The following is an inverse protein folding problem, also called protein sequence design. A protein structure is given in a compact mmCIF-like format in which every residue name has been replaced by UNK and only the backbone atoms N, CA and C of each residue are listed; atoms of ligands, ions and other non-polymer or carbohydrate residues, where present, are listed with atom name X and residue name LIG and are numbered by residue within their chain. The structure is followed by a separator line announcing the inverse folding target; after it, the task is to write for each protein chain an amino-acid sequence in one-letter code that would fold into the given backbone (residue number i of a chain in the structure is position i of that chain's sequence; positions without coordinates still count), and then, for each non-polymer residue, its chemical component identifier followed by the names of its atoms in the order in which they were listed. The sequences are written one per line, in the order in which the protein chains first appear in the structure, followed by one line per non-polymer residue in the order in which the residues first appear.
data_IF_170930075431
#
_entry.id   IF_170930075431
#
_cell.length_a   1.000
_cell.length_b   1.000
_cell.length_c   1.000
_cell.angle_alpha   90.00
_cell.angle_beta   90.00
_cell.angle_gamma   90.00
#
_symmetry.space_group_name_H-M   'P 1'
#
loop_
_entity.id
_entity.type
_entity.pdbx_description
1 polymer ?
#
# COMPACT_ATOMS: atom_id res chain seq x y z
N UNK A 1 -3.97 -29.52 12.93
CA UNK A 1 -5.19 -28.20 12.87
C UNK A 1 -4.35 -27.45 11.60
N UNK A 2 -4.86 -27.69 10.21
CA UNK A 2 -4.40 -26.65 9.12
C UNK A 2 -5.38 -25.48 9.20
N UNK A 3 -3.97 -24.37 9.69
CA UNK A 3 -4.89 -23.09 9.99
C UNK A 3 -4.58 -22.76 8.44
N UNK A 4 -6.09 -22.72 8.10
CA UNK A 4 -6.36 -22.38 6.09
C UNK A 4 -6.18 -20.67 6.54
N UNK A 5 -4.93 -20.22 6.28
CA UNK A 5 -4.72 -18.87 5.81
C UNK A 5 -5.71 -18.88 4.55
N UNK A 6 -6.80 -17.83 4.47
CA UNK A 6 -7.32 -17.60 3.29
C UNK A 6 -6.63 -16.23 3.25
N UNK A 7 -5.47 -16.33 2.40
CA UNK A 7 -4.95 -15.14 1.86
C UNK A 7 -6.10 -15.44 0.56
N UNK A 8 -6.28 -14.35 0.82
CA UNK A 8 -7.59 -13.09 0.05
C UNK A 8 -7.11 -13.37 -1.22
N UNK A 9 -7.80 -14.65 -1.95
CA UNK A 9 -6.81 -15.00 -3.21
C UNK A 9 -7.25 -13.64 -4.35
N UNK A 10 -6.10 -12.91 -4.77
CA UNK A 10 -6.76 -11.16 -5.05
C UNK A 10 -7.26 -12.14 -6.41
N UNK A 11 -8.75 -11.86 -6.62
CA UNK A 11 -8.89 -12.59 -7.93
C UNK A 11 -8.95 -11.60 -9.12
N UNK A 12 -8.81 -11.68 -10.31
CA UNK A 12 -8.55 -10.26 -11.03
C UNK A 12 -9.74 -9.21 -11.46
N UNK A 13 -10.84 -9.65 -10.88
CA UNK A 13 -12.04 -9.21 -10.42
C UNK A 13 -12.05 -8.34 -9.53
N UNK A 14 -11.04 -8.89 -8.33
CA UNK A 14 -11.13 -7.68 -7.23
C UNK A 14 -10.10 -6.84 -7.62
N UNK A 15 -9.35 -7.25 -8.54
CA UNK A 15 -7.68 -6.24 -8.29
C UNK A 15 -8.52 -5.01 -9.39
N UNK A 16 -9.40 -5.37 -10.63
CA UNK A 16 -10.20 -4.80 -11.92
C UNK A 16 -11.36 -3.70 -10.42
N UNK A 17 -12.10 -4.36 -9.28
CA UNK A 17 -12.96 -3.27 -8.90
C UNK A 17 -12.18 -2.57 -7.82
N UNK A 18 -10.58 -3.17 -7.49
CA UNK A 18 -9.97 -1.82 -6.71
C UNK A 18 -9.39 -1.11 -7.42
N UNK A 19 -9.28 -1.46 -9.00
CA UNK A 19 -8.01 -0.22 -9.75
C UNK A 19 -9.24 0.62 -9.76
N UNK A 20 -10.67 0.01 -10.30
CA UNK A 20 -11.77 1.01 -10.64
C UNK A 20 -12.24 2.26 -9.27
N UNK A 21 -12.22 1.81 -8.33
CA UNK A 21 -12.50 2.29 -6.84
C UNK A 21 -11.86 3.38 -6.48
N UNK A 22 -10.32 2.57 -7.09
CA UNK A 22 -9.16 3.67 -7.14
C UNK A 22 -9.24 4.97 -7.60
N UNK A 23 -9.84 4.86 -8.72
CA UNK A 23 -10.04 5.80 -10.05
C UNK A 23 -11.37 6.91 -9.25
N UNK A 24 -12.46 6.16 -8.64
CA UNK A 24 -13.70 6.89 -8.48
C UNK A 24 -13.29 7.57 -6.79
N UNK A 25 -12.43 7.04 -5.96
CA UNK A 25 -12.29 8.11 -4.43
C UNK A 25 -11.14 9.07 -5.16
N UNK A 26 -10.61 8.78 -5.68
CA UNK A 26 -9.25 10.06 -6.55
C UNK A 26 -10.18 11.34 -7.18
N UNK A 27 -10.66 10.98 -7.41
CA UNK A 27 -11.41 12.07 -8.76
C UNK A 27 -13.18 12.26 -8.06
N UNK A 28 -13.14 11.80 -6.69
CA UNK A 28 -14.11 12.36 -5.52
C UNK A 28 -13.55 13.59 -4.90
N UNK A 29 -12.14 12.64 -4.46
CA UNK A 29 -11.22 13.61 -3.47
C UNK A 29 -10.71 14.79 -4.12
N UNK A 30 -10.62 14.59 -5.69
CA UNK A 30 -9.84 15.91 -6.36
C UNK A 30 -11.50 16.80 -6.66
N UNK A 31 -12.60 16.42 -7.11
CA UNK A 31 -13.70 17.05 -7.38
C UNK A 31 -14.52 18.05 -5.70
N UNK A 32 -14.21 17.37 -5.10
CA UNK A 32 -14.84 17.90 -3.77
C UNK A 32 -13.65 18.62 -3.04
N UNK A 33 -13.60 20.13 -3.38
CA UNK A 33 -13.32 21.07 -2.69
C UNK A 33 -13.34 21.15 -1.33
N UNK A 34 -13.80 20.26 -0.24
CA UNK A 34 -13.70 20.09 0.85
C UNK A 34 -12.65 20.25 1.76
N UNK A 35 -12.01 21.17 2.04
CA UNK A 35 -10.44 21.37 3.06
C UNK A 35 -10.60 20.83 4.33
N UNK A 36 -11.48 20.48 4.85
CA UNK A 36 -12.10 19.96 5.92
C UNK A 36 -12.14 18.40 5.71
N UNK A 37 -12.14 17.78 4.56
CA UNK A 37 -12.37 15.77 4.26
C UNK A 37 -13.31 15.79 4.76
N UNK A 38 -13.77 14.45 4.09
CA UNK A 38 -14.93 13.70 3.67
C UNK A 38 -14.80 12.36 4.99
N UNK A 39 -16.14 12.14 5.59
CA UNK A 39 -16.05 10.95 6.24
C UNK A 39 -16.37 9.56 5.00
N UNK A 40 -15.80 8.28 5.77
CA UNK A 40 -16.09 7.20 4.59
C UNK A 40 -17.75 7.31 4.06
N UNK A 41 -18.52 7.19 4.83
CA UNK A 41 -20.10 7.26 4.69
C UNK A 41 -20.08 8.09 3.11
N UNK A 42 -19.75 9.62 3.30
CA UNK A 42 -19.90 10.62 2.50
C UNK A 42 -19.34 9.72 1.69
N UNK A 43 -17.76 9.15 1.31
CA UNK A 43 -17.26 9.33 0.15
C UNK A 43 -17.79 7.89 -0.47
N UNK A 44 -18.77 6.77 -0.03
CA UNK A 44 -19.27 6.21 -0.55
C UNK A 44 -20.75 6.60 -1.29
N UNK A 45 -21.13 7.58 -0.65
CA UNK A 45 -22.37 7.54 -0.58
C UNK A 45 -22.22 8.48 -1.99
N UNK A 46 -21.51 9.19 -2.10
CA UNK A 46 -21.03 10.43 -3.52
C UNK A 46 -20.35 9.17 -4.73
N UNK A 47 -19.68 8.21 -4.11
CA UNK A 47 -19.08 7.16 -5.43
C UNK A 47 -20.28 6.44 -6.16
N UNK A 48 -21.03 5.77 -4.62
CA UNK A 48 -21.91 5.02 -5.59
C UNK A 48 -23.33 6.07 -6.46
N UNK A 49 -23.17 7.09 -6.28
CA UNK A 49 -24.06 8.32 -7.56
C UNK A 49 -23.23 8.07 -8.86
N UNK A 50 -21.90 8.22 -8.65
CA UNK A 50 -20.84 8.56 -9.80
C UNK A 50 -20.87 6.88 -10.60
N UNK A 51 -21.25 7.20 -12.29
CA UNK A 51 -21.12 6.18 -13.00
C UNK A 51 -19.78 5.65 -12.87
N UNK A 52 -19.63 3.89 -13.06
CA UNK A 52 -18.23 3.71 -13.38
C UNK A 52 -17.92 3.82 -14.54
N UNK A 53 -16.15 3.78 -15.18
CA UNK A 53 -15.88 3.45 -16.15
C UNK A 53 -16.48 2.02 -17.11
N UNK A 54 -17.16 2.73 -18.59
CA UNK A 54 -17.50 1.86 -19.37
C UNK A 54 -16.89 0.16 -19.60
N UNK A 55 -14.99 0.28 -19.29
CA UNK A 55 -14.37 -0.26 -19.19
C UNK A 55 -14.38 -1.68 -17.91
N UNK A 56 -15.30 -0.84 -16.77
CA UNK A 56 -15.19 -1.64 -16.35
C UNK A 56 -16.29 -2.85 -16.17
N UNK A 57 -16.22 -4.30 -16.51
CA UNK A 57 -17.35 -5.28 -16.27
C UNK A 57 -16.91 -6.01 -15.04
N UNK A 58 -18.38 -5.68 -14.58
CA UNK A 58 -18.58 -7.07 -13.52
C UNK A 58 -18.64 -8.03 -13.56
N UNK A 59 -17.70 -8.82 -13.66
CA UNK A 59 -17.39 -10.32 -14.10
C UNK A 59 -18.59 -11.39 -13.19
N UNK A 60 -18.71 -10.69 -11.83
CA UNK A 60 -19.96 -10.85 -11.54
C UNK A 60 -21.19 -11.90 -11.97
N UNK A 61 -21.28 -12.80 -12.80
CA UNK A 61 -22.37 -13.09 -13.62
C UNK A 61 -23.69 -13.10 -12.12
N UNK A 62 -24.32 -12.68 -11.71
CA UNK A 62 -25.13 -12.41 -10.67
C UNK A 62 -26.21 -14.18 -11.36
N UNK A 63 -25.65 -15.17 -11.36
CA UNK A 63 -26.53 -16.09 -11.28
C UNK A 63 -27.48 -15.67 -10.47
N UNK A 64 -29.05 -15.80 -10.79
CA UNK A 64 -30.14 -15.47 -9.89
C UNK A 64 -29.82 -16.39 -8.57
N UNK A 65 -29.51 -17.49 -9.32
CA UNK A 65 -29.28 -18.73 -8.24
C UNK A 65 -27.83 -18.50 -7.34
N UNK A 66 -27.06 -17.42 -7.40
CA UNK A 66 -26.24 -17.03 -5.75
C UNK A 66 -26.15 -16.96 -4.77
N UNK A 67 -27.77 -16.58 -4.88
CA UNK A 67 -28.37 -16.18 -3.75
C UNK A 67 -28.76 -17.54 -2.49
N UNK A 68 -28.43 -18.63 -3.20
CA UNK A 68 -27.93 -19.92 -2.09
C UNK A 68 -27.80 -19.51 -0.54
N UNK A 69 -27.84 -18.98 0.13
CA UNK A 69 -27.13 -18.78 1.66
C UNK A 69 -26.92 -20.50 2.11
N UNK A 70 -25.40 -20.46 1.65
CA UNK A 70 -25.41 -21.70 2.24
C UNK A 70 -24.83 -21.37 3.74
N UNK A 71 -25.83 -22.60 4.31
CA UNK A 71 -25.69 -22.53 5.81
C UNK A 71 -24.51 -22.97 6.02
N UNK A 72 -23.34 -22.10 6.79
CA UNK A 72 -21.94 -22.98 7.35
C UNK A 72 -22.16 -23.33 8.51
N UNK A 73 -22.06 -24.75 9.43
CA UNK A 73 -21.78 -24.85 10.42
C UNK A 73 -20.36 -24.64 11.37
N UNK A 74 -20.62 -23.70 12.39
CA UNK A 74 -19.21 -22.92 12.82
C UNK A 74 -18.98 -24.56 13.73
N UNK A 75 -17.34 -24.51 13.95
CA UNK A 75 -17.26 -26.00 15.12
C UNK A 75 -18.02 -25.94 16.56
N UNK A 76 -18.47 -24.56 16.83
CA UNK A 76 -19.73 -24.50 17.85
C UNK A 76 -20.49 -25.42 17.56
N UNK A 77 -21.50 -25.51 16.59
CA UNK A 77 -22.72 -26.04 16.27
C UNK A 77 -23.66 -25.29 15.79
N UNK A 78 -23.03 -23.35 16.29
CA UNK A 78 -24.07 -22.63 15.95
C UNK A 78 -23.88 -22.44 14.05
N UNK A 79 -25.18 -22.44 14.02
CA UNK A 79 -25.27 -21.88 12.41
C UNK A 79 -24.70 -20.52 12.04
N UNK A 80 -24.13 -20.23 11.81
CA UNK A 80 -23.30 -19.10 11.14
C UNK A 80 -24.12 -19.22 9.76
N UNK A 81 -25.00 -17.80 9.52
CA UNK A 81 -25.85 -17.23 8.77
C UNK A 81 -24.41 -16.50 7.33
N UNK A 82 -24.52 -16.59 6.24
CA UNK A 82 -23.88 -16.23 5.27
C UNK A 82 -23.78 -14.77 5.33
N UNK A 83 -23.00 -13.86 5.32
CA UNK A 83 -23.26 -12.66 5.49
C UNK A 83 -24.13 -11.85 4.31
N UNK A 84 -25.13 -11.43 4.28
CA UNK A 84 -25.47 -10.71 3.39
C UNK A 84 -24.85 -10.37 2.46
N UNK A 85 -25.78 -10.48 1.09
CA UNK A 85 -24.80 -9.71 -0.39
C UNK A 85 -24.99 -8.61 -0.06
N UNK A 86 -23.66 -7.93 -0.32
CA UNK A 86 -23.19 -6.35 -0.18
C UNK A 86 -24.54 -5.61 -1.34
N UNK A 87 -24.62 -4.38 -0.95
CA UNK A 87 -25.95 -3.51 -1.05
C UNK A 87 -25.67 -3.08 -2.57
N UNK A 88 -24.60 -3.17 -3.47
CA UNK A 88 -24.44 -2.73 -4.65
C UNK A 88 -23.27 -3.88 -5.44
N UNK A 89 -23.72 -5.07 -5.68
CA UNK A 89 -23.04 -5.65 -6.34
C UNK A 89 -22.38 -5.73 -7.43
N UNK A 90 -23.04 -4.87 -8.34
CA UNK A 90 -22.22 -4.83 -9.50
C UNK A 90 -21.76 -3.75 -9.85
N UNK A 91 -21.33 -2.89 -8.50
CA UNK A 91 -20.65 -1.76 -9.06
C UNK A 91 -19.03 -1.87 -8.34
N UNK A 92 -18.45 -1.22 -8.80
CA UNK A 92 -16.75 -1.38 -8.26
C UNK A 92 -16.83 -1.52 -6.70
N UNK A 93 -16.89 -0.24 -6.33
CA UNK A 93 -17.42 0.05 -4.53
C UNK A 93 -18.78 -1.12 -3.91
N UNK A 94 -18.91 -2.00 -3.90
CA UNK A 94 -19.86 -2.87 -4.01
C UNK A 94 -20.04 -3.10 -2.20
N UNK A 95 -19.64 -2.19 -1.13
CA UNK A 95 -20.08 -2.02 -0.14
C UNK A 95 -18.97 -0.74 0.40
N UNK A 96 -19.65 -0.58 1.83
CA UNK A 96 -18.61 0.23 2.77
C UNK A 96 -17.67 -0.17 3.17
N UNK A 97 -17.84 -1.25 4.13
CA UNK A 97 -16.65 -2.87 4.38
C UNK A 97 -15.57 -3.04 2.70
N UNK A 98 -15.55 -3.10 1.87
CA UNK A 98 -14.92 -3.04 0.59
C UNK A 98 -14.23 -1.85 0.29
N UNK A 99 -14.96 -0.63 0.18
CA UNK A 99 -14.22 0.81 0.98
C UNK A 99 -13.27 1.16 1.57
N UNK A 100 -13.68 0.33 2.64
CA UNK A 100 -12.59 0.94 3.99
C UNK A 100 -11.63 -0.34 4.07
N UNK A 101 -11.87 -1.35 3.72
CA UNK A 101 -10.62 -2.61 3.56
C UNK A 101 -9.67 -2.58 2.46
N UNK A 102 -10.11 -2.47 1.40
CA UNK A 102 -9.52 -2.58 0.01
C UNK A 102 -9.11 -1.47 -0.55
N UNK A 103 -8.87 -0.53 -0.66
CA UNK A 103 -9.44 1.14 -1.20
C UNK A 103 -8.84 1.92 -0.61
N UNK A 104 -9.24 2.83 0.84
CA UNK A 104 -8.59 3.36 1.36
C UNK A 104 -7.24 3.17 2.01
N UNK A 105 -6.79 1.71 2.44
CA UNK A 105 -5.59 1.67 2.52
C UNK A 105 -4.61 1.35 1.65
N UNK A 106 -4.96 1.37 0.31
CA UNK A 106 -4.12 1.34 -0.94
C UNK A 106 -3.85 3.28 -1.25
N UNK A 107 -4.95 4.07 -0.90
CA UNK A 107 -4.70 5.26 -1.04
C UNK A 107 -3.92 5.75 0.02
N UNK A 108 -4.30 5.75 1.33
CA UNK A 108 -3.14 5.72 2.58
C UNK A 108 -1.86 5.31 2.27
N UNK A 109 -1.48 4.01 2.40
CA UNK A 109 -0.54 3.81 2.04
C UNK A 109 0.46 4.26 0.65
N UNK A 110 0.01 4.74 -0.77
CA UNK A 110 0.66 5.55 -1.24
C UNK A 110 0.69 7.46 -0.62
N UNK A 111 0.17 7.63 0.34
CA UNK A 111 0.34 8.73 0.97
C UNK A 111 -0.34 10.12 0.14
N UNK A 112 -1.18 9.68 -0.44
CA UNK A 112 -3.07 10.18 -1.07
C UNK A 112 -3.60 10.79 -0.01
N UNK A 113 -3.92 9.90 0.62
CA UNK A 113 -4.62 10.66 1.91
C UNK A 113 -4.34 10.28 2.84
N UNK A 114 -4.96 10.87 4.42
CA UNK A 114 -4.75 10.67 5.64
C UNK A 114 -5.78 10.81 6.31
N UNK A 115 -6.12 9.63 6.98
CA UNK A 115 -7.13 9.71 8.21
C UNK A 115 -6.80 11.08 9.55
N UNK A 116 -8.03 12.00 10.05
CA UNK A 116 -7.42 12.53 10.58
C UNK A 116 -8.65 12.85 11.45
N UNK A 117 -8.53 12.58 12.93
CA UNK A 117 -9.84 12.74 14.09
C UNK A 117 -10.01 14.37 14.14
N UNK A 118 -11.00 14.68 14.11
CA UNK A 118 -11.65 15.70 14.11
C UNK A 118 -13.01 16.25 14.94
N UNK A 119 -13.17 17.03 15.60
CA UNK A 119 -14.51 17.24 16.33
C UNK A 119 -15.19 18.24 15.63
N UNK A 120 -16.74 17.65 14.77
CA UNK A 120 -17.53 18.37 14.32
C UNK A 120 -18.51 18.32 15.17
N UNK A 121 -19.29 19.69 14.78
CA UNK A 121 -20.87 19.54 15.58
C UNK A 121 -21.41 18.56 14.18
N UNK A 122 -22.46 17.40 14.85
CA UNK A 122 -23.03 17.03 13.94
C UNK A 122 -24.16 17.58 12.64
N UNK A 123 -24.31 18.16 11.59
CA UNK A 123 -25.40 18.93 10.85
C UNK A 123 -26.33 18.13 10.89
N UNK A 124 -27.44 18.60 11.75
CA UNK A 124 -29.07 17.87 11.75
C UNK A 124 -29.25 17.28 10.25
N UNK A 125 -28.91 17.64 8.98
CA UNK A 125 -29.04 16.90 8.32
C UNK A 125 -28.79 15.47 7.96
N UNK A 126 -27.66 14.94 8.64
CA UNK A 126 -27.06 13.64 8.33
C UNK A 126 -27.85 12.77 9.50
N UNK A 127 -28.17 12.97 10.38
CA UNK A 127 -28.38 12.08 11.05
C UNK A 127 -29.57 11.24 11.18
N UNK A 128 -30.47 11.15 9.79
CA UNK A 128 -32.04 11.10 9.88
C UNK A 128 -31.88 10.02 8.91
N UNK A 129 -31.29 9.34 9.00
CA UNK A 129 -30.84 7.98 7.93
C UNK A 129 -30.27 6.99 8.44
N UNK A 130 -30.03 7.07 9.75
CA UNK A 130 -29.30 6.00 9.91
C UNK A 130 -29.27 5.36 12.11
N UNK A 131 -29.92 5.83 12.40
CA UNK A 131 -31.50 5.72 13.71
C UNK A 131 -32.40 4.75 13.24
N UNK A 132 -31.98 3.51 12.95
CA UNK A 132 -32.88 2.16 12.52
C UNK A 132 -32.91 1.79 14.11
N UNK A 133 -33.87 1.67 14.56
CA UNK A 133 -34.85 0.76 15.84
C UNK A 133 -34.03 0.13 17.05
N UNK A 134 -33.26 1.55 17.69
CA UNK A 134 -33.22 1.00 19.55
C UNK A 134 -34.82 2.03 19.79
N UNK A 135 -35.21 0.88 20.29
CA UNK A 135 -36.80 1.28 20.97
C UNK A 135 -36.23 2.10 22.56
N UNK A 136 -35.57 3.12 22.49
CA UNK A 136 -35.63 3.74 23.68
C UNK A 136 -36.30 4.97 24.00
N UNK A 137 -37.14 4.96 25.09
CA UNK A 137 -38.32 5.59 25.15
C UNK A 137 -37.61 6.99 25.90
N UNK A 138 -38.60 8.22 24.74
CA UNK A 138 -38.95 9.28 25.03
C UNK A 138 -38.31 10.09 26.30
N UNK A 139 -37.52 10.92 26.04
CA UNK A 139 -37.26 11.97 26.48
C UNK A 139 -36.26 13.41 25.62
N UNK A 140 -37.48 14.25 25.08
CA UNK A 140 -36.59 14.88 23.82
C UNK A 140 -36.31 16.40 24.98
N UNK A 141 -35.17 16.04 25.62
CA UNK A 141 -34.69 17.78 25.56
C UNK A 141 -34.21 17.93 24.70
N UNK A 142 -34.17 19.19 24.31
CA UNK A 142 -34.07 20.26 23.27
C UNK A 142 -32.36 20.69 23.47
N UNK A 143 -31.09 19.73 23.97
CA UNK A 143 -30.30 19.80 23.79
C UNK A 143 -29.18 20.15 22.62
N UNK A 144 -28.71 21.11 23.14
CA UNK A 144 -27.83 22.00 21.71
C UNK A 144 -27.22 20.96 21.04
N UNK A 145 -26.84 20.13 19.89
CA UNK A 145 -25.81 19.28 19.39
C UNK A 145 -24.46 19.17 20.09
N UNK A 146 -23.90 18.40 20.80
CA UNK A 146 -22.68 18.48 21.51
C UNK A 146 -21.49 17.66 20.55
N UNK A 147 -20.37 18.72 20.25
CA UNK A 147 -19.36 18.48 19.35
C UNK A 147 -19.44 16.72 19.59
N UNK A 148 -19.18 15.83 18.07
CA UNK A 148 -19.20 14.35 18.32
C UNK A 148 -17.58 14.20 17.63
N UNK A 149 -16.61 13.25 18.00
CA UNK A 149 -15.44 12.90 17.18
C UNK A 149 -15.51 12.24 16.12
N UNK A 150 -14.66 12.62 15.17
CA UNK A 150 -15.62 12.20 13.53
C UNK A 150 -14.14 11.77 12.92
N UNK A 151 -13.99 10.79 12.53
CA UNK A 151 -12.75 10.39 11.42
C UNK A 151 -12.74 10.57 9.79
N UNK A 152 -11.92 11.67 9.47
CA UNK A 152 -12.39 12.16 8.34
C UNK A 152 -10.86 11.97 7.44
N UNK A 153 -11.59 11.82 6.36
CA UNK A 153 -10.24 11.52 4.97
C UNK A 153 -9.48 12.41 4.74
N UNK A 154 -8.85 13.46 4.34
CA UNK A 154 -8.20 14.31 3.62
C UNK A 154 -7.09 14.25 3.08
N UNK A 155 -7.08 14.71 1.86
CA UNK A 155 -6.36 14.82 0.65
C UNK A 155 -4.86 15.26 1.68
N UNK A 156 -3.73 14.55 1.27
CA UNK A 156 -2.16 14.62 1.50
C UNK A 156 -2.10 16.20 -0.12
N UNK A 157 -1.18 17.27 0.40
CA UNK A 157 -0.79 17.51 -0.60
C UNK A 157 0.60 17.09 -1.05
N UNK A 158 0.58 16.61 -2.35
CA UNK A 158 1.25 15.77 -2.62
C UNK A 158 2.48 16.79 -2.92
N UNK A 159 3.63 16.58 -2.43
CA UNK A 159 4.71 17.70 -2.71
C UNK A 159 4.90 17.88 -4.00
N UNK A 160 5.12 19.38 -4.19
CA UNK A 160 5.15 19.55 -5.50
C UNK A 160 6.70 18.91 -5.53
N UNK A 161 7.31 17.82 -6.32
CA UNK A 161 7.99 17.47 -6.33
C UNK A 161 8.93 18.86 -7.16
N UNK A 162 10.34 19.22 -6.46
CA UNK A 162 10.82 20.13 -7.10
C UNK A 162 10.90 20.26 -8.68
N UNK A 163 10.21 21.15 -9.30
CA UNK A 163 10.33 20.69 -10.73
C UNK A 163 11.38 20.03 -11.34
N UNK A 164 11.35 18.95 -11.72
CA UNK A 164 13.05 18.57 -12.32
C UNK A 164 13.46 19.81 -12.62
N UNK A 165 14.70 20.13 -12.24
CA UNK A 165 15.71 21.20 -12.80
C UNK A 165 15.14 22.60 -12.54
N UNK A 166 14.53 22.85 -11.29
CA UNK A 166 14.70 24.62 -10.72
C UNK A 166 16.34 24.24 -11.03
N UNK A 167 17.38 24.39 -11.49
CA UNK A 167 18.17 24.58 -11.22
C UNK A 167 18.66 25.56 -10.03
N UNK A 168 18.96 25.14 -8.48
CA UNK A 168 19.20 25.88 -7.73
C UNK A 168 20.65 26.73 -7.92
N UNK A 169 20.19 27.52 -8.46
CA UNK A 169 21.07 28.79 -9.01
C UNK A 169 21.54 29.28 -7.12
N UNK A 170 22.71 28.62 -7.17
CA UNK A 170 23.50 28.30 -5.87
C UNK A 170 24.05 30.07 -6.09
N UNK A 171 23.94 30.99 -7.07
CA UNK A 171 24.62 32.05 -7.42
C UNK A 171 25.99 31.85 -6.74
N UNK A 172 26.58 33.32 -6.68
CA UNK A 172 28.13 32.94 -6.66
C UNK A 172 28.44 32.68 -4.57
N UNK A 173 27.08 32.27 -4.13
CA UNK A 173 27.34 31.78 -2.83
C UNK A 173 27.80 30.22 -2.59
N UNK A 174 27.39 29.50 -3.50
CA UNK A 174 27.91 28.11 -3.35
C UNK A 174 29.52 27.87 -3.16
N UNK A 175 30.41 28.52 -3.41
CA UNK A 175 31.79 28.98 -3.29
C UNK A 175 32.19 29.87 -2.09
N UNK A 176 31.22 30.53 -1.55
CA UNK A 176 31.01 30.46 -0.19
C UNK A 176 30.44 29.76 0.93
N UNK A 177 30.23 28.74 0.87
CA UNK A 177 29.60 28.00 1.57
C UNK A 177 31.66 27.22 2.43
N UNK A 178 32.18 27.50 2.60
CA UNK A 178 33.01 27.33 3.99
C UNK A 178 32.72 26.78 4.74
N UNK A 179 32.57 25.88 5.21
CA UNK A 179 32.73 24.69 6.55
C UNK A 179 31.98 25.65 7.75
N UNK A 180 31.17 25.17 8.35
CA UNK A 180 30.26 25.91 9.14
C UNK A 180 30.85 26.08 10.72
N UNK A 181 32.71 26.80 10.69
CA UNK A 181 33.80 27.04 11.57
C UNK A 181 32.64 28.21 12.41
N UNK A 182 31.51 28.66 12.38
CA UNK A 182 31.00 29.56 13.01
C UNK A 182 30.13 28.64 14.33
N UNK A 183 30.31 27.63 14.17
CA UNK A 183 29.24 26.44 15.43
C UNK A 183 30.88 26.21 16.27
N UNK A 184 31.98 26.30 16.10
CA UNK A 184 33.32 26.00 16.76
C UNK A 184 33.66 27.00 17.90
N UNK A 185 32.72 28.22 17.90
CA UNK A 185 33.37 29.22 19.00
C UNK A 185 34.12 30.15 18.74
N UNK A 186 34.90 29.92 17.32
CA UNK A 186 36.01 30.86 17.13
C UNK A 186 35.61 31.99 17.09
N UNK A 187 34.55 32.68 17.39
CA UNK A 187 34.14 34.10 17.55
C UNK A 187 33.73 34.33 18.58
N UNK A 188 34.01 33.53 19.75
CA UNK A 188 33.99 34.37 21.37
C UNK A 188 34.95 34.76 21.12
N UNK A 189 34.65 36.55 21.92
CA UNK A 189 35.14 37.08 22.08
C UNK A 189 36.36 36.75 22.84
N UNK A 190 37.84 36.46 22.94
CA UNK A 190 39.14 36.22 23.32
C UNK A 190 39.79 37.29 23.43
N UNK A 191 39.78 38.33 23.22
CA UNK A 191 40.19 39.33 22.81
C UNK A 191 40.89 40.27 24.73
N UNK A 192 39.39 39.52 25.49
CA UNK A 192 39.69 39.60 27.13
C UNK A 192 40.52 38.57 27.80
N UNK A 193 41.14 37.93 27.13
CA UNK A 193 42.34 36.96 27.58
C UNK A 193 43.95 36.82 27.09
N UNK A 194 44.54 36.74 27.91
CA UNK A 194 46.13 36.93 28.12
C UNK A 194 46.54 36.23 26.85
N UNK A 195 47.60 36.68 26.15
CA UNK A 195 48.69 36.26 24.58
C UNK A 195 49.14 34.20 25.12
N UNK A 196 49.40 34.47 26.29
CA UNK A 196 49.32 32.69 26.85
C UNK A 196 47.85 31.87 26.83
N UNK A 197 47.21 32.60 27.47
CA UNK A 197 45.44 31.76 27.34
C UNK A 197 45.23 31.81 25.77
N UNK A 198 45.33 32.88 25.08
CA UNK A 198 44.97 32.59 23.87
C UNK A 198 45.67 31.91 22.65
N UNK A 199 47.10 31.43 23.02
CA UNK A 199 47.36 30.47 22.11
C UNK A 199 47.14 29.12 22.44
N UNK A 200 46.76 28.92 24.10
CA UNK A 200 46.49 27.50 24.26
C UNK A 200 44.96 27.19 24.06
N UNK A 201 44.36 28.18 23.72
CA UNK A 201 42.57 27.95 23.00
C UNK A 201 42.81 27.75 21.47
N UNK A 202 43.44 28.63 20.82
CA UNK A 202 43.80 28.01 19.52
C UNK A 202 44.29 26.53 19.62
N UNK A 203 45.29 26.47 19.78
CA UNK A 203 45.85 25.00 19.95
C UNK A 203 44.69 23.83 20.23
N UNK A 204 43.75 24.37 21.83
CA UNK A 204 42.56 23.33 22.35
C UNK A 204 41.85 22.95 21.11
N UNK A 205 40.89 24.16 19.96
CA UNK A 205 39.82 24.53 19.23
C UNK A 205 41.03 23.77 17.98
N UNK A 206 41.68 23.92 17.58
CA UNK A 206 42.19 23.08 16.70
C UNK A 206 42.24 21.44 16.63
N UNK A 207 42.40 20.84 17.72
CA UNK A 207 42.65 19.59 18.46
C UNK A 207 40.97 18.94 18.39
N UNK A 208 40.26 19.94 18.40
CA UNK A 208 38.50 19.61 18.84
C UNK A 208 38.22 19.65 17.08
N UNK A 209 38.65 20.21 16.18
CA UNK A 209 37.71 20.60 15.02
C UNK A 209 38.84 19.19 14.32
N UNK A 210 39.65 19.10 14.57
CA UNK A 210 40.47 18.01 13.94
C UNK A 210 40.08 16.68 14.07
N UNK A 211 39.38 16.58 15.52
CA UNK A 211 38.62 15.14 15.98
C UNK A 211 37.07 15.19 15.25
N UNK A 212 36.35 16.28 15.63
CA UNK A 212 35.07 16.63 14.41
C UNK A 212 35.45 16.25 12.89
N UNK A 213 36.56 16.81 12.46
CA UNK A 213 36.44 16.24 10.88
C UNK A 213 36.69 14.65 11.00
N UNK A 214 37.52 14.18 11.62
CA UNK A 214 37.68 12.53 11.86
C UNK A 214 36.31 11.53 12.33
N UNK A 215 35.86 11.99 13.27
CA UNK A 215 34.50 11.58 13.12
C UNK A 215 33.12 11.84 11.89
N UNK A 216 33.27 12.78 11.41
CA UNK A 216 32.30 13.67 10.20
C UNK A 216 32.82 12.55 9.14
N UNK A 217 34.23 12.35 8.72
CA UNK A 217 34.48 11.55 7.90
C UNK A 217 34.36 9.85 8.18
N UNK A 218 34.40 9.24 9.49
CA UNK A 218 34.53 8.05 9.96
C UNK A 218 32.66 7.74 9.66
N UNK A 219 31.73 9.01 10.47
CA UNK A 219 30.37 8.92 9.92
C UNK A 219 29.55 8.63 8.43
N UNK A 220 30.80 9.11 7.77
CA UNK A 220 30.52 8.98 6.20
C UNK A 220 30.98 7.91 5.34
N UNK A 221 31.98 7.80 5.62
CA UNK A 221 32.96 5.91 5.49
C UNK A 221 31.51 5.11 5.57
N UNK A 222 31.30 4.88 7.13
CA UNK A 222 30.39 3.54 7.55
C UNK A 222 28.93 4.03 6.80
N UNK A 223 28.34 4.75 6.33
CA UNK A 223 27.32 5.03 6.02
C UNK A 223 27.37 4.24 4.09
N UNK A 224 28.47 4.83 3.75
CA UNK A 224 28.87 4.34 2.33
C UNK A 224 28.88 2.63 2.08
N UNK A 225 29.72 2.34 3.26
CA UNK A 225 29.74 0.63 3.51
C UNK A 225 28.57 0.49 3.66
N UNK A 226 27.67 0.79 4.71
CA UNK A 226 26.25 0.11 4.84
C UNK A 226 25.46 0.00 3.49
N UNK A 227 25.51 1.29 2.69
CA UNK A 227 24.83 1.51 0.85
C UNK A 227 25.21 0.28 0.17
N UNK A 228 26.84 0.23 0.48
CA UNK A 228 27.68 -0.89 -0.73
C UNK A 228 27.00 -2.14 0.15
N UNK A 229 27.04 -2.15 1.11
CA UNK A 229 26.55 -3.64 1.68
C UNK A 229 24.43 -4.03 1.05
N UNK A 230 23.92 -3.03 1.35
CA UNK A 230 22.55 -2.78 0.74
C UNK A 230 22.54 -3.41 -0.71
N UNK A 231 23.34 -2.74 -1.70
CA UNK A 231 23.77 -3.02 -3.37
C UNK A 231 23.80 -4.59 -3.04
N UNK A 232 24.86 -5.21 -2.56
CA UNK A 232 25.49 -6.05 -2.52
C UNK A 232 24.32 -7.70 -2.59
N UNK A 233 23.97 -7.18 -1.32
CA UNK A 233 22.57 -7.69 -0.69
C UNK A 233 21.59 -8.31 -1.92
N UNK A 234 20.77 -6.74 -2.61
CA UNK A 234 19.83 -6.87 -3.66
C UNK A 234 20.77 -7.63 -4.52
N UNK A 235 22.11 -7.54 -5.26
CA UNK A 235 22.57 -8.27 -6.42
C UNK A 235 22.69 -9.69 -6.17
N UNK A 236 22.46 -10.16 -5.20
CA UNK A 236 22.70 -11.62 -4.51
C UNK A 236 21.21 -12.57 -4.68
N UNK A 237 20.37 -11.20 -3.85
CA UNK A 237 18.70 -11.56 -3.83
C UNK A 237 18.19 -11.48 -5.65
N UNK A 238 18.62 -11.02 -6.41
CA UNK A 238 18.64 -10.68 -8.05
C UNK A 238 19.04 -12.59 -8.21
N UNK A 239 20.14 -12.51 -8.01
CA UNK A 239 20.94 -13.86 -8.55
C UNK A 239 20.01 -15.00 -7.89
N UNK A 240 19.80 -15.09 -6.80
CA UNK A 240 18.85 -16.25 -6.36
C UNK A 240 17.68 -16.13 -6.74
N UNK A 241 16.90 -15.38 -7.24
CA UNK A 241 15.93 -15.10 -7.80
C UNK A 241 15.62 -15.68 -9.31
N UNK A 242 16.56 -15.34 -9.75
CA UNK A 242 17.06 -15.55 -11.28
C UNK A 242 17.75 -16.95 -11.62
N UNK A 243 17.89 -17.78 -10.07
CA UNK A 243 18.81 -19.50 -10.04
C UNK A 243 17.33 -20.27 -9.66
N UNK A 244 16.09 -19.38 -9.34
CA UNK A 244 14.92 -20.26 -9.20
C UNK A 244 14.14 -20.30 -9.78
N UNK A 245 14.11 -19.16 -10.84
CA UNK A 245 13.43 -18.99 -12.09
C UNK A 245 13.98 -20.25 -12.92
N UNK A 246 15.44 -20.12 -13.24
CA UNK A 246 15.93 -21.42 -14.20
C UNK A 246 15.75 -22.52 -13.55
N UNK A 247 16.21 -22.82 -12.50
CA UNK A 247 15.50 -24.06 -11.70
C UNK A 247 14.13 -24.32 -12.15
N UNK A 248 13.12 -23.99 -12.43
CA UNK A 248 11.96 -23.81 -12.58
C UNK A 248 11.39 -24.07 -14.03
N UNK A 249 12.17 -23.91 -14.81
CA UNK A 249 12.29 -23.66 -16.14
C UNK A 249 13.01 -25.31 -16.64
N UNK A 250 13.87 -25.56 -15.60
CA UNK A 250 14.23 -26.69 -16.04
C UNK A 250 13.11 -28.08 -15.57
N UNK A 251 12.53 -28.05 -14.43
CA UNK A 251 11.96 -28.50 -14.01
C UNK A 251 11.01 -28.70 -15.04
N UNK A 252 10.39 -27.77 -15.70
CA UNK A 252 9.13 -27.90 -16.44
C UNK A 252 9.35 -28.79 -17.61
N UNK A 253 10.77 -28.15 -18.12
CA UNK A 253 11.28 -28.61 -19.90
C UNK A 253 11.34 -30.28 -19.38
N UNK A 254 12.03 -30.84 -18.48
CA UNK A 254 12.25 -32.40 -18.06
C UNK A 254 10.47 -33.36 -17.77
N UNK A 255 9.55 -32.16 -17.13
CA UNK A 255 8.40 -32.87 -16.97
C UNK A 255 7.28 -33.05 -18.70
N UNK A 256 8.08 -32.11 -19.36
CA UNK A 256 7.24 -31.97 -21.02
C UNK A 256 8.17 -33.11 -21.80
N UNK A 257 9.50 -33.73 -21.67
CA UNK A 257 10.37 -34.38 -22.27
C UNK A 257 9.81 -35.77 -21.51
N UNK A 258 9.58 -35.90 -20.27
CA UNK A 258 9.24 -37.24 -19.91
C UNK A 258 7.26 -37.71 -20.15
N UNK A 259 6.47 -36.33 -20.53
CA UNK A 259 5.49 -36.81 -21.21
C UNK A 259 5.48 -36.76 -22.96
N UNK A 260 6.33 -36.47 -23.48
CA UNK A 260 6.75 -36.91 -24.61
C UNK A 260 7.32 -38.01 -24.77
N UNK A 261 7.82 -38.71 -24.08
CA UNK A 261 8.39 -40.34 -23.78
C UNK A 261 7.42 -40.97 -23.61
N UNK A 262 6.43 -40.96 -22.90
CA UNK A 262 5.22 -41.57 -21.96
C UNK A 262 4.64 -42.03 -23.73
N UNK A 263 4.39 -40.33 -24.44
CA UNK A 263 3.06 -40.48 -25.57
C UNK A 263 3.76 -41.52 -26.85
N UNK A 264 5.42 -41.92 -26.90
CA UNK A 264 5.96 -42.14 -27.54
C UNK A 264 5.95 -43.53 -27.18
N UNK A 265 6.05 -44.13 -26.13
CA UNK A 265 5.94 -45.26 -25.82
C UNK A 265 4.51 -45.77 -25.88
N UNK A 266 3.56 -44.84 -25.34
CA UNK A 266 2.04 -45.51 -25.98
C UNK A 266 1.63 -45.65 -27.22
N UNK A 267 2.22 -45.17 -28.39
CA UNK A 267 2.13 -44.88 -29.53
C UNK A 267 2.40 -46.31 -30.13
N UNK A 268 4.09 -46.49 -29.52
CA UNK A 268 4.64 -47.69 -29.83
C UNK A 268 3.99 -49.04 -29.39
N UNK A 269 3.41 -48.68 -28.30
CA UNK A 269 2.90 -50.18 -27.96
C UNK A 269 1.22 -50.16 -28.64
N UNK A 270 0.87 -49.35 -29.28
CA UNK A 270 -0.65 -49.74 -29.89
C UNK A 270 -0.08 -49.57 -31.35
N UNK A 271 0.83 -49.58 -31.64
CA UNK A 271 1.40 -49.61 -33.05
C UNK A 271 1.87 -51.71 -33.30
N UNK A 272 2.61 -52.16 -31.87
CA UNK A 272 2.74 -53.51 -31.67
C UNK A 272 1.15 -54.33 -31.64
N UNK A 273 0.36 -53.61 -31.08
CA UNK A 273 -1.06 -54.17 -30.65
C UNK A 273 -1.87 -54.41 -32.29
N UNK A 274 -1.83 -53.62 -33.00
CA UNK A 274 -2.22 -53.12 -34.49
C UNK A 274 -1.55 -54.35 -35.55
N UNK A 275 -0.02 -54.50 -34.94
CA UNK A 275 0.44 -55.34 -36.30
C UNK A 275 0.10 -56.94 -35.55
N UNK A 276 0.01 -57.52 -34.14
CA UNK A 276 -0.03 -58.52 -33.58
C UNK A 276 -1.70 -59.02 -34.22
N UNK A 277 -2.92 -58.28 -34.14
CA UNK A 277 -3.88 -58.52 -34.61
C UNK A 277 -4.19 -58.64 -36.37
N UNK A 278 -3.15 -58.37 -36.78
CA UNK A 278 -3.31 -58.16 -38.90
C UNK A 278 -2.68 -59.36 -38.96
N UNK A 279 -2.12 -60.60 -38.24
CA UNK A 279 -1.58 -61.60 -38.34
C UNK A 279 -1.96 -62.56 -38.75
N UNK A 280 -3.77 -62.40 -38.09
CA UNK A 280 -4.95 -63.65 -37.74
C UNK A 280 -5.77 -64.21 -38.90
N UNK A 281 -5.22 -63.29 -39.39
CA UNK A 281 -6.77 -63.31 -40.61
C UNK A 281 -6.25 -63.54 -42.23
N UNK A 282 -5.06 -64.80 -42.23
CA UNK A 282 -4.92 -65.40 -43.15
C UNK A 282 -5.12 -67.19 -42.98
#
# INVERSE_FOLDING_TARGET
MQVLKLYSRNTPQKAAAVREGLRMVRGIMASDTSKDGLTTSQIYQIAVKKRPSPQFKSLLKQSKDSVVRVNVYGKSGNLKMSPPPPPNPLHPLKSMTFLKREVLPVLEGNKEITLKRVMRVPSIEQETKTQGNTKSKKGKTNEAPSPVQVYLWKTVPKPKNPSATTEVNWGPYAKSFKPQWWEVGVNEDSGHLNRRRQRARVEKIGREVELAKRVKWAATKEQRLEIEALKQARELKRKEGVDRWFAGVRIRMRQRARALNKVRREKAKAAKRAAKTGTSTA
#
